data_IF_756752684925
#
_entry.id   IF_756752684925
#
_cell.length_a   1.000
_cell.length_b   1.000
_cell.length_c   1.000
_cell.angle_alpha   90.00
_cell.angle_beta   90.00
_cell.angle_gamma   90.00
#
_symmetry.space_group_name_H-M   'P 1'
#
loop_
_entity.id
_entity.type
_entity.pdbx_description
1 polymer ?
#
# COMPACT_ATOMS: atom_id res chain seq x y z
N UNK A 1 -8.62 20.74 -16.78
CA UNK A 1 -7.84 19.62 -16.57
C UNK A 1 -6.42 19.67 -16.37
N UNK A 2 -5.83 20.07 -15.23
CA UNK A 2 -4.85 20.27 -14.93
C UNK A 2 -4.15 19.36 -13.63
N UNK A 3 -4.85 19.22 -12.69
CA UNK A 3 -4.77 19.02 -11.22
C UNK A 3 -4.21 17.54 -10.70
N UNK A 4 -3.71 16.40 -11.64
CA UNK A 4 -3.56 15.13 -11.66
C UNK A 4 -2.60 14.89 -11.55
N UNK A 5 -1.18 16.12 -10.75
CA UNK A 5 0.29 15.51 -10.96
C UNK A 5 0.51 14.91 -9.69
N UNK A 6 1.00 13.72 -9.29
CA UNK A 6 1.79 13.97 -8.39
C UNK A 6 3.17 14.46 -9.11
N UNK A 7 3.64 15.39 -8.26
CA UNK A 7 5.21 16.68 -8.95
C UNK A 7 5.69 16.94 -7.77
N UNK A 8 7.02 17.46 -7.88
CA UNK A 8 7.87 17.63 -8.88
C UNK A 8 9.21 16.75 -8.26
N UNK A 9 9.48 15.96 -9.93
CA UNK A 9 10.52 15.71 -10.65
C UNK A 9 10.80 14.21 -10.27
N UNK A 10 11.23 13.94 -11.27
CA UNK A 10 12.20 12.48 -11.91
C UNK A 10 13.79 12.95 -11.01
N UNK A 11 13.60 13.41 -9.97
CA UNK A 11 15.02 13.35 -9.14
C UNK A 11 14.95 12.48 -8.23
N UNK A 12 16.40 11.54 -8.06
CA UNK A 12 16.10 11.04 -7.17
C UNK A 12 16.45 11.30 -5.39
N UNK A 13 16.37 12.17 -5.33
CA UNK A 13 16.16 13.03 -3.93
C UNK A 13 14.46 14.01 -3.98
N UNK A 14 13.76 13.71 -3.20
CA UNK A 14 12.61 14.48 -2.43
C UNK A 14 13.01 15.04 -1.49
N UNK A 15 12.86 16.49 -1.50
CA UNK A 15 13.58 17.40 -0.39
C UNK A 15 11.95 18.15 0.28
N UNK A 16 11.91 18.49 1.50
CA UNK A 16 10.72 19.35 2.44
C UNK A 16 10.29 20.16 1.03
N UNK A 17 10.87 20.92 0.71
CA UNK A 17 10.21 22.20 -0.07
C UNK A 17 9.64 21.75 -1.29
N UNK A 18 10.12 20.14 -2.02
CA UNK A 18 8.53 19.64 -2.81
C UNK A 18 7.16 19.34 -2.25
N UNK A 19 7.07 19.44 -0.87
CA UNK A 19 5.98 19.75 -0.72
C UNK A 19 5.50 20.67 0.06
N UNK A 20 6.03 21.79 0.09
CA UNK A 20 5.01 23.38 0.15
C UNK A 20 4.34 23.54 -0.78
N UNK A 21 2.83 23.58 -0.28
CA UNK A 21 1.68 24.15 -1.43
C UNK A 21 1.85 25.45 -1.89
N UNK A 22 2.06 25.64 -3.25
CA UNK A 22 1.56 27.05 -4.32
C UNK A 22 0.53 27.60 -3.82
N UNK A 23 0.05 28.82 -4.10
CA UNK A 23 -1.04 29.15 -4.27
C UNK A 23 -2.03 28.64 -4.92
N UNK A 24 -1.70 28.11 -6.01
CA UNK A 24 -2.86 27.18 -6.76
C UNK A 24 -3.59 26.17 -5.96
N UNK A 25 -2.76 25.57 -5.22
CA UNK A 25 -2.92 24.19 -4.14
C UNK A 25 -3.58 24.53 -3.03
N UNK A 26 -3.37 25.73 -2.66
CA UNK A 26 -4.08 26.69 -1.21
C UNK A 26 -5.55 26.44 -1.72
N UNK A 27 -5.73 27.09 -2.70
CA UNK A 27 -7.09 27.57 -3.53
C UNK A 27 -7.79 26.25 -3.69
N UNK A 28 -7.01 24.90 -3.94
CA UNK A 28 -8.29 24.02 -4.47
C UNK A 28 -8.30 23.45 -2.70
N UNK A 29 -7.67 23.13 -2.12
CA UNK A 29 -7.37 22.81 -0.33
C UNK A 29 -8.38 23.94 0.24
N UNK A 30 -8.92 25.02 -0.06
CA UNK A 30 -9.69 25.83 0.88
C UNK A 30 -11.06 25.46 -0.12
N UNK A 31 -10.83 25.03 -1.70
CA UNK A 31 -12.23 24.68 -1.84
C UNK A 31 -12.82 23.63 -1.63
N UNK A 32 -11.75 22.44 -1.21
CA UNK A 32 -12.15 21.11 -0.78
C UNK A 32 -12.85 21.67 0.88
N UNK A 33 -11.88 22.38 1.20
CA UNK A 33 -12.65 22.14 3.13
C UNK A 33 -13.82 22.95 3.04
N UNK A 34 -14.08 24.17 2.17
CA UNK A 34 -15.32 25.03 1.93
C UNK A 34 -16.13 24.27 1.41
N UNK A 35 -16.48 22.97 0.66
CA UNK A 35 -17.30 22.78 0.03
C UNK A 35 -18.16 21.26 1.45
N UNK A 36 -19.46 21.59 1.56
CA UNK A 36 -20.35 20.84 2.38
C UNK A 36 -19.53 19.22 2.26
N UNK A 37 -19.52 18.68 3.46
CA UNK A 37 -19.20 16.96 3.66
C UNK A 37 -20.68 16.20 2.67
N UNK A 38 -20.56 15.36 1.75
CA UNK A 38 -21.08 14.75 1.35
C UNK A 38 -20.99 13.98 -0.02
N UNK A 39 -21.49 13.31 -0.70
CA UNK A 39 -21.93 12.70 -1.79
C UNK A 39 -21.28 12.86 -3.01
N UNK A 40 -21.16 14.58 -2.97
CA UNK A 40 -20.12 15.37 -4.10
C UNK A 40 -18.69 14.44 -4.52
N UNK A 41 -18.57 13.87 -5.99
CA UNK A 41 -17.29 13.05 -6.12
C UNK A 41 -16.53 14.24 -6.37
N UNK A 42 -15.28 14.15 -6.03
CA UNK A 42 -14.06 15.04 -5.55
C UNK A 42 -12.79 15.07 -6.93
N UNK A 43 -12.55 13.35 -6.60
CA UNK A 43 -11.34 12.78 -7.59
C UNK A 43 -12.33 11.47 -8.72
N UNK A 44 -12.15 11.49 -9.26
CA UNK A 44 -12.90 9.92 -10.11
C UNK A 44 -10.53 9.68 -11.06
N UNK A 45 -10.68 8.42 -10.55
CA UNK A 45 -9.57 7.87 -10.97
C UNK A 45 -9.67 6.55 -11.43
N UNK A 46 -10.13 5.85 -12.65
CA UNK A 46 -9.88 4.63 -13.24
C UNK A 46 -11.28 4.31 -12.70
N UNK A 47 -12.28 5.31 -12.86
CA UNK A 47 -13.63 4.64 -12.25
C UNK A 47 -13.70 4.41 -11.19
N UNK A 48 -13.06 4.73 -9.64
CA UNK A 48 -12.89 4.78 -8.78
C UNK A 48 -13.48 6.15 -8.04
N UNK A 49 -14.25 6.53 -7.43
CA UNK A 49 -15.00 7.78 -6.89
C UNK A 49 -14.48 7.86 -5.38
N UNK A 50 -13.76 8.97 -5.27
CA UNK A 50 -13.34 10.15 -4.25
C UNK A 50 -14.00 10.60 -4.09
N UNK A 51 -15.37 10.64 -2.81
CA UNK A 51 -16.41 11.49 -2.58
C UNK A 51 -15.71 12.79 -1.95
N UNK A 52 -16.49 14.27 -0.93
CA UNK A 52 -16.09 15.01 -0.58
C UNK A 52 -16.41 14.45 1.08
N UNK A 53 -17.23 13.35 1.95
CA UNK A 53 -16.92 12.78 2.68
C UNK A 53 -15.88 11.88 3.04
N UNK A 54 -15.40 11.41 2.26
CA UNK A 54 -13.71 10.35 2.25
C UNK A 54 -12.79 11.06 2.74
N UNK A 55 -12.54 12.83 2.06
CA UNK A 55 -11.79 13.65 2.23
C UNK A 55 -11.49 13.67 3.80
N UNK A 56 -12.74 13.62 4.58
CA UNK A 56 -12.74 14.31 5.65
C UNK A 56 -11.59 13.47 6.86
N UNK A 57 -11.51 12.56 6.42
CA UNK A 57 -9.98 11.59 7.40
C UNK A 57 -9.07 12.44 6.88
N UNK A 58 -8.69 13.46 6.05
CA UNK A 58 -7.64 14.42 5.86
C UNK A 58 -7.54 15.72 6.72
N UNK A 59 -8.31 16.32 7.01
CA UNK A 59 -8.92 17.52 7.74
C UNK A 59 -9.19 17.16 9.28
N UNK A 60 -9.13 16.15 9.75
CA UNK A 60 -9.16 16.04 11.09
C UNK A 60 -8.04 15.19 11.83
N UNK A 61 -7.38 15.69 12.86
CA UNK A 61 -5.61 14.92 13.79
C UNK A 61 -6.28 13.61 14.34
N UNK A 62 -7.81 13.70 14.20
CA UNK A 62 -7.85 12.30 15.21
C UNK A 62 -8.65 11.46 14.35
N UNK A 63 -8.58 11.64 13.16
CA UNK A 63 -9.44 10.30 12.06
C UNK A 63 -8.00 9.60 11.00
N UNK A 64 -7.56 8.52 10.79
CA UNK A 64 -7.17 7.64 9.82
C UNK A 64 -7.58 7.74 9.07
N UNK A 65 -6.83 7.76 8.23
CA UNK A 65 -6.92 7.92 6.06
C UNK A 65 -7.99 6.55 6.08
N UNK A 66 -9.19 7.05 5.01
CA UNK A 66 -9.77 6.22 5.14
C UNK A 66 -9.16 4.98 3.73
N UNK A 67 -9.64 4.11 3.38
CA UNK A 67 -9.45 2.83 2.45
C UNK A 67 -9.51 4.00 1.07
N UNK A 68 -10.53 4.61 0.76
CA UNK A 68 -10.60 5.01 -0.34
C UNK A 68 -9.73 5.62 -0.93
N UNK A 69 -9.41 6.48 0.24
CA UNK A 69 -8.66 7.86 -0.17
C UNK A 69 -7.07 7.72 -0.15
N UNK A 70 -6.60 6.36 0.39
CA UNK A 70 -4.98 5.90 0.73
C UNK A 70 -5.16 5.08 -0.73
N UNK A 71 -6.60 4.55 -0.83
CA UNK A 71 -6.38 3.65 -2.04
C UNK A 71 -6.04 4.57 -4.22
N UNK A 72 -6.67 5.83 -3.87
CA UNK A 72 -7.09 6.67 -4.88
C UNK A 72 -5.71 7.00 -5.05
N UNK A 73 -4.89 7.96 -3.63
CA UNK A 73 -3.43 8.19 -3.45
C UNK A 73 -2.21 7.10 -4.15
N UNK A 74 -2.50 5.54 -4.29
CA UNK A 74 -1.95 4.43 -4.55
C UNK A 74 -1.92 4.52 -6.07
N UNK A 75 -3.62 4.83 -6.69
CA UNK A 75 -3.54 4.68 -8.06
C UNK A 75 -2.71 6.17 -8.57
N UNK A 76 -2.61 7.12 -8.55
CA UNK A 76 -1.94 8.25 -8.78
C UNK A 76 -0.44 7.66 -8.53
N UNK A 77 -0.11 7.23 -7.20
CA UNK A 77 1.68 6.69 -7.38
C UNK A 77 1.71 5.55 -8.49
N UNK A 78 1.03 4.53 -8.98
CA UNK A 78 1.12 3.68 -9.97
C UNK A 78 1.15 4.78 -11.21
N UNK A 79 0.80 5.70 -11.53
CA UNK A 79 0.71 6.33 -13.18
C UNK A 79 2.15 7.09 -13.01
N UNK A 80 2.90 6.68 -12.05
CA UNK A 80 4.17 7.65 -12.38
C UNK A 80 5.42 6.72 -12.41
N UNK A 81 6.12 6.37 -13.05
CA UNK A 81 7.13 5.70 -13.50
C UNK A 81 8.27 5.54 -12.69
N UNK A 82 8.07 6.82 -12.32
CA UNK A 82 9.54 7.34 -11.54
C UNK A 82 9.82 6.60 -9.96
N UNK A 83 8.41 6.20 -9.54
CA UNK A 83 7.93 6.26 -7.84
C UNK A 83 7.70 4.72 -7.90
N UNK A 84 8.05 4.15 -8.91
CA UNK A 84 7.66 2.33 -9.59
C UNK A 84 9.14 2.05 -9.48
N UNK A 85 10.32 2.58 -9.18
CA UNK A 85 12.08 2.04 -8.85
C UNK A 85 12.24 2.41 -7.78
N UNK A 86 13.06 1.60 -6.69
CA UNK A 86 13.54 1.91 -5.91
C UNK A 86 15.02 1.66 -5.68
N UNK A 87 16.13 1.53 -4.61
CA UNK A 87 17.58 1.40 -4.84
C UNK A 87 17.33 -0.35 -4.80
N UNK A 88 15.98 -0.96 -4.55
CA UNK A 88 15.92 -2.27 -4.02
C UNK A 88 15.50 -3.15 -5.50
N UNK A 89 14.80 -2.36 -6.38
CA UNK A 89 14.57 -2.55 -7.73
C UNK A 89 13.28 -1.87 -8.23
N UNK A 90 12.26 -2.56 -9.33
CA UNK A 90 11.31 -2.61 -9.25
C UNK A 90 10.21 -2.82 -8.61
N UNK A 91 9.02 -1.81 -8.20
CA UNK A 91 7.97 -1.88 -7.32
C UNK A 91 7.04 -1.86 -7.62
N UNK A 92 5.63 -3.34 -6.73
CA UNK A 92 4.57 -3.21 -7.48
C UNK A 92 3.97 -2.63 -6.34
N UNK A 93 3.15 -2.25 -6.02
CA UNK A 93 2.18 -1.10 -5.26
C UNK A 93 1.01 -1.86 -5.30
N UNK A 94 0.52 -2.40 -3.30
CA UNK A 94 -0.46 -3.23 -3.69
C UNK A 94 -1.85 -2.40 -3.33
N UNK A 95 -3.07 -2.48 -3.03
CA UNK A 95 -4.19 -1.63 -2.55
C UNK A 95 -4.35 -2.54 -0.91
N UNK A 96 -5.21 -1.34 0.09
CA UNK A 96 -5.71 -2.15 0.97
C UNK A 96 -6.54 -3.24 0.60
N UNK A 97 -7.24 -3.38 -0.18
CA UNK A 97 -8.44 -4.42 -0.79
C UNK A 97 -7.31 -5.62 -0.56
N UNK A 98 -6.23 -5.80 -1.21
CA UNK A 98 -5.66 -6.80 -1.69
C UNK A 98 -4.81 -7.61 0.27
N UNK A 99 -4.62 -6.09 0.62
CA UNK A 99 -4.19 -6.16 1.95
C UNK A 99 -4.47 -6.85 3.10
N UNK A 100 -6.05 -6.69 2.94
CA UNK A 100 -7.29 -7.37 3.63
C UNK A 100 -7.83 -8.36 3.14
N UNK A 101 -7.61 -8.80 1.63
CA UNK A 101 -8.19 -10.01 1.31
C UNK A 101 -6.99 -11.40 1.70
N UNK A 102 -5.76 -10.66 1.72
CA UNK A 102 -4.37 -11.64 2.15
C UNK A 102 -4.61 -12.03 3.22
N UNK A 103 -4.82 -10.95 4.47
CA UNK A 103 -4.76 -10.94 6.00
C UNK A 103 -6.16 -11.90 6.03
N UNK A 104 -7.44 -11.74 5.33
CA UNK A 104 -8.46 -12.63 5.35
C UNK A 104 -8.25 -14.58 5.12
N UNK A 105 -7.51 -14.38 4.03
CA UNK A 105 -6.97 -15.94 3.46
C UNK A 105 -5.91 -16.18 4.35
N UNK A 106 -4.98 -15.47 5.21
CA UNK A 106 -4.25 -15.78 5.94
C UNK A 106 -5.01 -16.69 7.69
N UNK A 107 -6.38 -16.13 7.44
CA UNK A 107 -7.15 -16.84 8.86
C UNK A 107 -7.89 -18.48 8.32
N UNK A 108 -8.61 -18.45 7.21
CA UNK A 108 -9.04 -19.37 6.66
C UNK A 108 -8.24 -20.78 6.67
N UNK A 109 -9.46 -21.54 7.01
CA UNK A 109 -8.72 -23.05 6.81
C UNK A 109 -8.29 -23.71 5.74
N UNK A 110 -7.63 -24.82 5.34
CA UNK A 110 -7.17 -25.14 4.20
C UNK A 110 -8.52 -25.32 3.21
N UNK A 111 -9.47 -25.88 3.75
CA UNK A 111 -10.87 -26.62 2.93
C UNK A 111 -11.82 -25.50 2.68
N UNK A 112 -11.63 -24.69 3.26
CA UNK A 112 -12.36 -22.92 3.03
C UNK A 112 -12.09 -21.81 1.90
N UNK A 113 -11.45 -22.42 1.28
CA UNK A 113 -10.90 -21.83 -0.07
C UNK A 113 -11.48 -21.80 -1.73
N UNK A 114 -12.59 -20.88 -1.66
CA UNK A 114 -12.90 -21.17 -2.99
C UNK A 114 -12.82 -19.98 -4.10
N UNK A 115 -12.01 -19.98 -4.21
CA UNK A 115 -11.37 -18.73 -5.33
C UNK A 115 -11.25 -18.96 -6.56
N UNK A 116 -11.64 -18.32 -7.53
CA UNK A 116 -11.23 -18.61 -9.08
C UNK A 116 -9.49 -18.44 -9.15
N UNK A 117 -8.78 -19.46 -9.69
CA UNK A 117 -7.80 -19.66 -9.77
C UNK A 117 -6.58 -18.67 -10.35
N UNK A 118 -7.62 -18.38 -11.71
CA UNK A 118 -6.90 -17.07 -12.36
C UNK A 118 -6.23 -15.71 -12.01
N UNK A 119 -7.11 -15.14 -10.66
CA UNK A 119 -7.29 -14.11 -10.16
C UNK A 119 -6.04 -13.90 -9.28
N UNK A 120 -5.72 -15.25 -8.35
CA UNK A 120 -4.79 -15.47 -7.73
C UNK A 120 -3.25 -15.77 -8.64
N UNK A 121 -3.20 -16.43 -9.62
CA UNK A 121 -2.41 -16.35 -10.69
C UNK A 121 -2.02 -15.34 -11.28
N UNK A 122 -2.35 -14.63 -11.86
CA UNK A 122 -2.52 -13.35 -12.19
C UNK A 122 -1.62 -12.33 -10.91
N UNK A 123 -2.05 -12.19 -9.85
CA UNK A 123 -1.56 -11.34 -9.17
C UNK A 123 -0.30 -11.97 -8.31
N UNK A 124 -0.08 -13.57 -8.42
CA UNK A 124 1.56 -13.80 -8.44
C UNK A 124 2.29 -13.70 -9.00
N UNK A 125 1.70 -13.54 -10.03
CA UNK A 125 2.52 -13.50 -11.44
C UNK A 125 3.15 -11.79 -10.99
N UNK A 126 2.08 -11.27 -11.00
CA UNK A 126 2.93 -9.73 -10.62
C UNK A 126 3.44 -9.37 -9.86
N UNK A 127 3.38 -10.10 -8.42
CA UNK A 127 4.71 -9.81 -7.51
C UNK A 127 5.70 -10.52 -7.96
N UNK A 128 5.74 -11.71 -8.87
CA UNK A 128 7.41 -12.48 -8.94
C UNK A 128 7.97 -11.48 -10.42
N UNK A 129 6.87 -10.72 -11.00
CA UNK A 129 7.82 -9.78 -12.01
C UNK A 129 8.20 -8.20 -11.14
N UNK A 130 8.23 -8.44 -10.32
CA UNK A 130 8.58 -7.31 -9.48
C UNK A 130 9.81 -7.22 -8.18
N UNK A 131 10.51 -6.96 -7.84
CA UNK A 131 11.89 -6.68 -6.79
C UNK A 131 11.12 -6.84 -5.53
N UNK A 132 10.30 -5.70 -5.62
CA UNK A 132 9.34 -5.58 -3.88
C UNK A 132 8.39 -5.17 -4.28
N UNK A 133 7.57 -5.69 -3.23
CA UNK A 133 6.11 -5.72 -3.15
C UNK A 133 5.70 -4.81 -1.57
N UNK A 134 4.92 -3.46 -2.26
CA UNK A 134 4.49 -3.12 -0.79
C UNK A 134 2.65 -3.31 -0.43
N UNK A 135 2.64 -3.12 0.95
CA UNK A 135 1.35 -3.99 1.21
C UNK A 135 0.94 -2.73 2.48
N UNK A 136 -0.15 -1.84 2.01
CA UNK A 136 -0.39 -0.95 3.10
C UNK A 136 -1.07 -2.04 4.08
N UNK A 137 -0.37 -2.25 5.43
CA UNK A 137 -1.46 -2.85 6.72
C UNK A 137 -2.03 -1.92 7.84
N UNK A 138 -3.55 -2.44 7.61
CA UNK A 138 -3.79 -1.57 8.34
C UNK A 138 -4.34 -2.86 10.07
N UNK A 139 -3.97 -2.10 11.05
CA UNK A 139 -4.35 -2.29 12.37
C UNK A 139 -5.85 -1.43 12.48
N UNK A 140 -6.82 -2.58 12.50
CA UNK A 140 -8.14 -2.05 12.66
C UNK A 140 -8.32 -0.89 13.93
N UNK A 141 -8.89 0.31 13.24
CA UNK A 141 -8.82 1.45 13.82
C UNK A 141 -7.83 1.84 14.82
N UNK A 142 -6.36 1.65 14.69
CA UNK A 142 -5.44 2.47 15.28
C UNK A 142 -4.46 2.94 14.45
N UNK A 143 -4.03 1.87 13.74
CA UNK A 143 -2.56 2.72 12.88
C UNK A 143 -2.40 2.00 11.37
N UNK A 144 -1.85 2.91 10.49
CA UNK A 144 -1.55 2.12 9.26
C UNK A 144 -0.01 1.77 8.99
N UNK A 145 0.50 1.14 8.60
CA UNK A 145 1.75 0.81 8.47
C UNK A 145 2.14 -0.21 7.00
N UNK A 146 3.68 0.33 6.26
CA UNK A 146 3.73 -0.37 5.39
C UNK A 146 4.44 -1.59 5.53
N UNK A 147 4.30 -2.66 4.92
CA UNK A 147 5.38 -3.64 4.91
C UNK A 147 5.79 -4.03 3.25
N UNK A 148 7.31 -4.32 3.47
CA UNK A 148 7.51 -4.38 2.11
C UNK A 148 8.20 -6.28 1.23
N UNK A 149 7.75 -6.37 1.03
CA UNK A 149 8.20 -8.21 0.60
C UNK A 149 9.73 -7.94 -0.28
N UNK A 150 10.26 -7.83 0.45
CA UNK A 150 11.86 -6.92 -0.59
C UNK A 150 12.49 -8.85 -1.11
N UNK A 151 12.22 -9.20 -2.31
CA UNK A 151 12.85 -10.55 -3.10
C UNK A 151 14.25 -10.68 -2.86
N UNK A 152 15.11 -9.50 -3.06
CA UNK A 152 16.78 -9.59 -3.13
C UNK A 152 17.08 -9.58 -2.05
N UNK A 153 16.64 -9.19 -1.13
CA UNK A 153 17.37 -9.10 0.60
C UNK A 153 16.41 -10.53 1.29
N UNK A 154 15.66 -10.66 1.17
CA UNK A 154 14.70 -12.24 1.32
C UNK A 154 14.04 -11.83 2.62
N UNK A 155 13.50 -10.72 2.82
CA UNK A 155 13.08 -10.17 3.84
C UNK A 155 12.13 -9.48 3.65
N UNK A 156 10.84 -9.32 4.91
CA UNK A 156 9.55 -8.44 4.95
C UNK A 156 10.38 -7.23 5.87
N UNK A 157 9.87 -6.55 5.11
CA UNK A 157 10.40 -4.83 5.88
C UNK A 157 9.81 -4.32 6.36
N UNK A 158 9.29 -3.57 7.50
CA UNK A 158 8.40 -2.85 7.97
C UNK A 158 8.60 -1.10 8.36
N UNK A 159 7.99 -0.69 7.06
CA UNK A 159 7.85 0.74 7.67
C UNK A 159 6.37 1.62 8.62
N UNK A 160 7.05 1.54 9.63
CA UNK A 160 5.89 1.72 10.45
C UNK A 160 6.76 3.37 11.53
N UNK A 161 6.06 4.48 11.56
CA UNK A 161 6.38 5.75 11.91
C UNK A 161 5.85 5.74 13.58
N UNK A 162 5.02 4.69 13.62
CA UNK A 162 4.22 4.95 14.95
C UNK A 162 5.74 3.74 16.34
N UNK A 163 6.37 3.51 15.19
CA UNK A 163 7.09 2.49 15.77
C UNK A 163 6.85 1.25 16.36
N UNK A 164 8.02 0.62 17.09
CA UNK A 164 7.78 -0.89 17.18
C UNK A 164 6.51 -1.23 17.38
N UNK A 165 6.02 -2.44 17.21
CA UNK A 165 4.79 -2.81 17.72
C UNK A 165 4.84 -4.75 17.31
N UNK A 166 3.74 -5.16 17.77
CA UNK A 166 3.19 -6.64 17.70
C UNK A 166 2.76 -6.36 16.06
N UNK A 167 2.87 -7.63 15.25
CA UNK A 167 3.07 -7.60 13.95
C UNK A 167 1.95 -8.91 13.50
N UNK A 168 0.89 -8.69 14.51
CA UNK A 168 -0.11 -10.53 13.68
C UNK A 168 -0.91 -9.88 12.69
N UNK A 169 -1.40 -8.70 12.59
CA UNK A 169 -1.60 -8.56 10.91
C UNK A 169 -0.94 -8.83 9.87
N UNK A 170 0.46 -8.47 9.85
CA UNK A 170 1.25 -8.50 9.05
C UNK A 170 1.34 -10.06 9.07
N UNK A 171 1.97 -10.94 9.97
CA UNK A 171 1.94 -12.18 9.85
C UNK A 171 0.98 -13.02 9.36
N UNK A 172 -0.36 -12.75 9.72
CA UNK A 172 -1.82 -13.30 9.16
C UNK A 172 -1.38 -12.55 7.39
N UNK A 173 -1.33 -11.43 7.16
CA UNK A 173 -0.67 -11.14 5.55
C UNK A 173 -0.02 -12.29 4.91
N UNK A 174 1.12 -12.22 5.58
CA UNK A 174 1.64 -13.27 4.82
C UNK A 174 1.75 -14.63 4.86
N UNK A 175 0.95 -15.11 5.92
CA UNK A 175 0.32 -17.09 5.53
C UNK A 175 -0.60 -16.84 4.22
N UNK A 176 -1.28 -15.82 4.23
CA UNK A 176 -2.37 -15.78 3.19
C UNK A 176 -1.23 -15.19 1.67
N UNK A 177 -0.49 -14.38 1.40
CA UNK A 177 0.56 -14.42 0.52
C UNK A 177 0.94 -16.13 0.12
N UNK A 178 1.77 -16.61 1.52
CA UNK A 178 2.58 -17.44 0.70
C UNK A 178 1.43 -18.32 -0.04
N UNK A 179 0.19 -18.59 1.06
CA UNK A 179 -0.81 -19.41 0.19
C UNK A 179 -1.60 -19.43 -1.22
N UNK A 180 -1.16 -18.17 -1.51
CA UNK A 180 -1.37 -17.25 -3.06
C UNK A 180 -0.57 -18.07 -3.31
N UNK A 181 0.39 -18.19 -3.23
CA UNK A 181 1.60 -18.86 -3.89
C UNK A 181 1.98 -20.10 -4.19
N UNK A 182 1.63 -21.14 -3.00
CA UNK A 182 1.40 -22.64 -3.12
C UNK A 182 0.25 -22.81 -4.25
N UNK A 183 -0.65 -21.87 -4.29
CA UNK A 183 -1.94 -22.18 -4.73
C UNK A 183 -1.62 -21.60 -6.80
N UNK A 184 -0.68 -20.80 -6.92
CA UNK A 184 -0.67 -20.60 -8.31
C UNK A 184 0.43 -21.75 -8.49
N UNK A 185 1.60 -22.16 -7.88
CA UNK A 185 2.55 -23.02 -7.77
C UNK A 185 1.89 -24.34 -8.07
N UNK A 186 0.57 -24.76 -7.98
CA UNK A 186 0.32 -26.16 -8.26
C UNK A 186 -0.48 -26.40 -9.31
N UNK A 187 -1.10 -25.22 -10.13
CA UNK A 187 -1.36 -24.76 -11.50
C UNK A 187 -0.26 -24.81 -12.42
N UNK A 188 0.90 -23.92 -12.35
CA UNK A 188 2.07 -23.72 -13.17
C UNK A 188 3.35 -23.50 -12.56
N UNK A 189 4.34 -23.40 -13.50
CA UNK A 189 5.49 -23.43 -12.78
C UNK A 189 6.31 -21.61 -13.15
N UNK A 190 6.44 -21.40 -11.98
CA UNK A 190 6.04 -19.84 -11.35
C UNK A 190 7.30 -19.32 -11.79
N UNK A 191 7.53 -18.21 -12.17
CA UNK A 191 9.15 -17.20 -12.42
C UNK A 191 9.47 -16.83 -11.56
N UNK A 192 11.11 -17.43 -11.41
CA UNK A 192 11.77 -17.23 -9.92
C UNK A 192 12.86 -16.66 -10.44
N UNK A 193 13.18 -15.88 -11.36
CA UNK A 193 14.46 -15.04 -11.57
C UNK A 193 14.13 -14.07 -10.69
N UNK A 194 13.53 -13.57 -10.06
CA UNK A 194 13.78 -12.46 -9.19
C UNK A 194 13.91 -12.66 -7.77
N UNK A 195 12.51 -13.75 -7.39
CA UNK A 195 12.37 -14.67 -6.28
C UNK A 195 12.48 -16.13 -5.99
N UNK A 196 13.81 -15.64 -5.48
CA UNK A 196 15.03 -16.88 -5.92
C UNK A 196 14.76 -17.91 -4.57
N UNK A 197 13.71 -17.69 -3.23
CA UNK A 197 12.84 -18.48 -2.09
C UNK A 197 11.42 -18.38 -2.43
N UNK A 198 10.33 -19.19 -2.42
CA UNK A 198 9.23 -18.77 -2.34
C UNK A 198 8.41 -19.41 -0.94
N UNK A 199 8.97 -19.52 -0.01
CA UNK A 199 8.89 -19.56 1.73
C UNK A 199 8.99 -18.48 2.10
N UNK A 200 7.83 -17.66 2.15
CA UNK A 200 8.02 -16.23 2.43
C UNK A 200 7.82 -16.04 4.06
N UNK A 201 7.24 -16.86 4.36
CA UNK A 201 6.65 -17.12 5.90
C UNK A 201 7.95 -17.27 6.77
N UNK A 202 8.98 -17.63 6.68
CA UNK A 202 10.19 -17.78 6.95
C UNK A 202 11.25 -16.56 7.07
N UNK A 203 10.49 -15.84 5.93
CA UNK A 203 11.69 -14.58 5.75
C UNK A 203 11.79 -13.64 7.04
N UNK A 204 13.35 -13.16 7.10
CA UNK A 204 12.81 -12.26 8.48
C UNK A 204 12.21 -11.21 8.21
N UNK A 205 11.48 -10.84 9.26
CA UNK A 205 10.84 -9.11 9.69
C UNK A 205 12.47 -8.48 9.98
N UNK A 206 12.33 -7.24 9.01
CA UNK A 206 13.05 -6.06 9.53
C UNK A 206 12.60 -4.86 9.52
N UNK A 207 12.25 -4.01 11.03
CA UNK A 207 12.00 -2.41 10.84
C UNK A 207 13.04 -1.71 10.19
N UNK A 208 12.37 -0.92 9.47
CA UNK A 208 13.52 -0.30 8.94
C UNK A 208 13.06 1.46 9.37
N UNK A 209 12.33 1.61 10.61
CA UNK A 209 12.55 2.66 11.27
C UNK A 209 12.81 2.58 12.39
N UNK A 210 13.73 3.09 12.89
CA UNK A 210 14.04 2.57 14.09
C UNK A 210 13.40 3.75 15.53
N UNK A 211 13.20 4.92 15.36
CA UNK A 211 12.70 5.85 16.04
C UNK A 211 11.14 6.61 15.60
N UNK A 212 10.11 6.35 16.77
CA UNK A 212 8.84 6.67 16.28
C UNK A 212 9.01 8.30 15.71
N UNK A 213 7.81 8.87 14.60
CA UNK A 213 8.07 9.58 13.99
C UNK A 213 6.78 10.27 14.34
N UNK A 214 5.88 9.70 14.87
CA UNK A 214 4.52 10.44 15.32
C UNK A 214 4.26 9.82 16.84
N UNK A 215 3.52 10.97 17.29
CA UNK A 215 2.88 10.95 18.72
C UNK A 215 1.57 10.30 18.89
N UNK A 216 0.55 9.74 17.35
CA UNK A 216 -0.49 9.35 17.57
C UNK A 216 -0.79 8.46 16.25
N UNK A 217 -2.05 7.83 16.13
CA UNK A 217 -1.86 6.78 15.16
C UNK A 217 -2.75 6.88 13.83
N UNK A 218 -3.33 8.40 13.93
CA UNK A 218 -3.74 8.87 12.73
C UNK A 218 -3.04 9.68 11.70
N UNK A 219 -2.19 9.99 11.99
CA UNK A 219 -1.21 10.93 10.64
C UNK A 219 0.29 9.86 10.19
N UNK A 220 0.06 9.07 9.85
CA UNK A 220 1.34 8.16 9.35
C UNK A 220 1.72 8.62 8.56
N UNK A 221 3.09 9.06 8.81
CA UNK A 221 4.10 10.08 7.80
C UNK A 221 4.91 8.79 7.48
#
# INVERSE_FOLDING_TARGET
SRHNKPKKAHKRQVVPQDYICDAENIQIVEYIIGSKPGKKIMVEIKGEWVYRSHMECLFHDDRQVLDDVLNSYIHCMRGEEHLLQRDGGKVFLENSYISNLLHKDGKMKEDEFQYTQDTIRTRVDNYLDHDMVFFPINIARFHWYLAVVNAHEREIQVLDSFGKMDRAELKTTIIGLHRHIKIAAQHKQLNQQKWRCLDVINWPVREKIHSPMQTGGYSSS
#
